data_IF_119602733239
#
_entry.id   IF_119602733239
#
_cell.length_a   1.000
_cell.length_b   1.000
_cell.length_c   1.000
_cell.angle_alpha   90.00
_cell.angle_beta   90.00
_cell.angle_gamma   90.00
#
_symmetry.space_group_name_H-M   'P 1'
#
loop_
_entity.id
_entity.type
_entity.pdbx_description
1 polymer ?
#
# COMPACT_ATOMS: atom_id res chain seq x y z
N UNK A 1 -13.10 7.70 -16.07
CA UNK A 1 -13.61 6.41 -15.11
C UNK A 1 -14.05 5.28 -15.84
N UNK A 2 -14.45 5.61 -17.23
CA UNK A 2 -14.61 4.20 -17.91
C UNK A 2 -13.91 3.14 -18.01
N UNK A 3 -12.65 3.02 -17.52
CA UNK A 3 -11.14 2.07 -17.62
C UNK A 3 -11.24 1.73 -15.84
N UNK A 4 -11.85 2.21 -15.25
CA UNK A 4 -12.22 1.68 -13.62
C UNK A 4 -13.60 0.93 -13.51
N UNK A 5 -14.33 1.14 -14.35
CA UNK A 5 -15.78 -0.17 -14.16
C UNK A 5 -16.27 0.54 -12.97
N UNK A 6 -17.08 -0.84 -11.73
CA UNK A 6 -17.39 -0.14 -10.61
C UNK A 6 -16.67 -0.54 -9.60
N UNK A 7 -15.63 0.14 -9.91
CA UNK A 7 -14.43 -0.04 -8.67
C UNK A 7 -14.85 0.69 -7.47
N UNK A 8 -14.10 0.52 -6.08
CA UNK A 8 -14.41 1.44 -4.85
C UNK A 8 -13.29 2.59 -5.49
N UNK A 9 -13.38 3.66 -4.87
CA UNK A 9 -12.34 4.78 -4.89
C UNK A 9 -11.90 5.30 -3.13
N UNK A 10 -11.24 4.20 -3.03
CA UNK A 10 -11.12 4.57 -1.28
C UNK A 10 -10.27 5.83 -1.04
N UNK A 11 -10.36 6.59 -0.42
CA UNK A 11 -10.13 8.07 0.13
C UNK A 11 -9.80 8.16 1.29
N UNK A 12 -8.49 8.43 1.79
CA UNK A 12 -7.90 8.49 3.65
C UNK A 12 -8.19 10.23 3.32
N UNK A 13 -9.57 10.87 3.66
CA UNK A 13 -9.66 12.25 3.78
C UNK A 13 -9.36 12.79 4.99
N UNK A 14 -9.83 12.20 5.63
CA UNK A 14 -9.11 12.70 7.38
C UNK A 14 -7.93 12.38 7.99
N UNK A 15 -7.15 11.58 7.23
CA UNK A 15 -6.24 11.30 7.51
C UNK A 15 -4.97 12.54 7.65
N UNK A 16 -4.94 13.44 6.71
CA UNK A 16 -4.14 14.97 7.43
C UNK A 16 -5.28 16.25 6.48
N UNK A 17 -5.21 17.44 7.51
CA UNK A 17 -5.71 18.28 7.39
C UNK A 17 -5.78 18.92 5.83
N UNK A 18 -4.84 19.07 4.96
CA UNK A 18 -5.02 19.18 3.74
C UNK A 18 -5.36 18.35 2.75
N UNK A 19 -5.82 17.41 2.99
CA UNK A 19 -5.96 16.01 2.25
C UNK A 19 -8.13 16.34 2.28
N UNK A 20 -9.06 16.86 3.08
CA UNK A 20 -10.08 16.82 3.25
C UNK A 20 -10.70 17.66 2.30
N UNK A 21 -10.51 18.89 1.72
CA UNK A 21 -11.17 19.51 1.19
C UNK A 21 -11.06 18.60 -0.56
N UNK A 22 -9.36 18.77 -0.66
CA UNK A 22 -9.55 17.79 -2.31
C UNK A 22 -10.61 16.79 -2.29
N UNK A 23 -10.28 15.65 -1.08
CA UNK A 23 -11.33 14.43 -1.17
C UNK A 23 -12.94 15.22 -0.93
N UNK A 24 -12.97 15.91 -0.35
CA UNK A 24 -14.79 16.40 -0.67
C UNK A 24 -15.03 16.81 -1.88
N UNK A 25 -14.08 17.43 -3.19
CA UNK A 25 -13.94 18.03 -4.10
C UNK A 25 -14.14 16.71 -5.49
N UNK A 26 -13.25 15.97 -4.91
CA UNK A 26 -12.98 14.55 -5.05
C UNK A 26 -14.67 13.62 -5.71
N UNK A 27 -14.95 13.61 -4.73
CA UNK A 27 -16.44 13.13 -4.24
C UNK A 27 -17.73 13.79 -5.23
N UNK A 28 -17.54 15.04 -4.97
CA UNK A 28 -18.62 15.88 -5.27
C UNK A 28 -18.70 15.94 -7.11
N UNK A 29 -17.39 15.69 -7.15
CA UNK A 29 -17.36 15.61 -9.12
C UNK A 29 -17.47 14.41 -8.88
N UNK A 30 -17.15 13.25 -8.84
CA UNK A 30 -17.58 12.08 -9.23
C UNK A 30 -19.26 11.64 -8.93
N UNK A 31 -19.63 12.20 -8.06
CA UNK A 31 -21.55 12.48 -7.80
C UNK A 31 -21.87 13.24 -8.86
N UNK A 32 -21.44 14.32 -9.50
CA UNK A 32 -21.92 15.33 -10.24
C UNK A 32 -22.16 14.21 -11.89
N UNK A 33 -20.86 13.62 -12.10
CA UNK A 33 -20.56 12.53 -13.50
C UNK A 33 -20.98 12.05 -13.75
N UNK A 34 -22.44 11.49 -12.44
CA UNK A 34 -22.79 10.42 -12.79
C UNK A 34 -21.94 8.97 -13.14
N UNK A 35 -20.95 8.61 -12.46
CA UNK A 35 -20.12 7.90 -12.60
C UNK A 35 -20.86 6.24 -11.57
N UNK A 36 -20.06 5.32 -12.11
CA UNK A 36 -20.45 3.97 -12.09
C UNK A 36 -19.51 3.61 -10.61
N UNK A 37 -18.77 4.21 -9.96
CA UNK A 37 -17.49 3.93 -9.11
C UNK A 37 -18.38 4.48 -7.32
N UNK A 38 -17.70 3.72 -6.44
CA UNK A 38 -18.61 3.98 -4.94
C UNK A 38 -17.59 4.39 -4.20
N UNK A 39 -17.17 5.59 -4.06
CA UNK A 39 -16.04 6.32 -3.02
C UNK A 39 -16.30 6.24 -1.29
N UNK A 40 -15.51 5.17 -0.92
CA UNK A 40 -15.31 5.08 0.06
C UNK A 40 -14.18 5.84 1.22
N UNK A 41 -14.41 6.36 2.38
CA UNK A 41 -13.84 7.65 2.97
C UNK A 41 -12.97 6.34 4.08
N UNK A 42 -12.01 6.35 4.57
CA UNK A 42 -10.98 5.83 5.20
C UNK A 42 -11.60 6.26 6.78
N UNK A 43 -12.22 5.02 7.41
CA UNK A 43 -12.19 6.06 8.73
C UNK A 43 -11.35 6.00 9.11
N UNK A 44 -11.21 7.49 10.28
CA UNK A 44 -9.78 7.52 11.14
C UNK A 44 -9.85 7.15 12.03
N UNK A 45 -10.71 6.12 12.89
CA UNK A 45 -10.53 5.30 14.32
C UNK A 45 -9.31 3.95 13.61
N UNK A 46 -9.79 3.62 12.40
CA UNK A 46 -9.13 2.75 11.30
C UNK A 46 -7.46 3.12 11.51
N UNK A 47 -7.54 4.35 10.56
CA UNK A 47 -6.19 5.00 10.72
C UNK A 47 -5.11 5.14 11.99
N UNK A 48 -6.04 5.52 12.76
CA UNK A 48 -4.92 5.86 14.24
C UNK A 48 -4.72 4.13 14.82
N UNK A 49 -5.82 3.10 15.46
CA UNK A 49 -5.63 1.92 15.54
C UNK A 49 -4.99 1.64 14.79
N UNK A 50 -4.29 1.26 13.44
CA UNK A 50 -3.38 0.34 12.53
C UNK A 50 -2.33 1.19 12.40
N UNK A 51 -2.03 2.67 12.75
CA UNK A 51 -0.91 3.21 13.71
C UNK A 51 -0.35 3.14 14.54
N UNK A 52 -1.38 2.98 15.01
CA UNK A 52 -0.72 2.63 16.81
C UNK A 52 0.10 0.80 16.91
N UNK A 53 -0.52 0.22 16.32
CA UNK A 53 -0.63 -1.54 16.13
C UNK A 53 0.73 -1.74 15.74
N UNK A 54 1.29 -0.63 14.68
CA UNK A 54 2.31 -0.72 13.48
C UNK A 54 3.94 -0.25 14.45
N UNK A 55 3.42 1.13 14.99
CA UNK A 55 4.26 1.42 15.84
C UNK A 55 4.66 0.51 16.90
N UNK A 56 3.78 0.09 17.86
CA UNK A 56 4.06 -0.63 18.96
C UNK A 56 5.05 -2.12 18.31
N UNK A 57 5.35 -2.34 16.75
CA UNK A 57 6.18 -3.24 16.52
C UNK A 57 6.85 -2.93 15.41
N UNK A 58 7.81 -1.93 16.01
CA UNK A 58 8.66 -1.20 16.25
C UNK A 58 8.83 -0.50 14.33
N UNK A 59 7.81 0.08 13.85
CA UNK A 59 7.91 1.02 12.77
C UNK A 59 7.69 2.56 13.40
N UNK A 60 8.64 3.01 13.51
CA UNK A 60 8.51 4.52 13.83
C UNK A 60 8.64 5.72 12.90
N UNK A 61 7.76 5.46 12.04
CA UNK A 61 7.48 6.53 10.75
C UNK A 61 6.20 7.36 11.24
N UNK A 62 6.60 8.23 11.44
CA UNK A 62 5.26 9.66 11.29
C UNK A 62 4.24 9.10 11.27
N UNK A 63 4.16 8.47 9.95
CA UNK A 63 3.28 8.14 9.19
C UNK A 63 3.10 6.59 8.62
N UNK A 64 1.96 5.55 8.65
CA UNK A 64 2.33 4.53 7.29
C UNK A 64 2.19 5.28 6.64
N UNK A 65 3.15 4.19 5.62
CA UNK A 65 2.81 4.26 3.84
C UNK A 65 0.99 4.04 3.68
N UNK A 66 0.54 4.71 2.67
CA UNK A 66 -0.64 4.07 2.09
C UNK A 66 -0.51 2.20 1.81
N UNK A 67 0.62 1.85 1.47
CA UNK A 67 0.89 0.26 0.98
C UNK A 67 0.87 -0.46 2.43
N UNK A 68 1.47 0.11 3.91
CA UNK A 68 1.34 -0.79 4.77
C UNK A 68 0.32 -0.73 5.55
N UNK A 69 -1.23 0.50 5.44
CA UNK A 69 -2.14 1.09 5.80
C UNK A 69 -3.30 -0.35 4.73
N UNK A 70 -3.12 -0.08 4.02
CA UNK A 70 -4.18 -0.88 2.70
C UNK A 70 -3.65 -2.63 2.76
N UNK A 71 -2.84 -3.27 3.37
CA UNK A 71 -2.08 -4.27 3.60
C UNK A 71 -3.08 -4.86 4.99
N UNK A 72 -2.83 -3.45 6.06
CA UNK A 72 -3.87 -3.62 7.34
C UNK A 72 -4.88 -4.10 7.26
N UNK A 73 -5.59 -3.62 5.82
CA UNK A 73 -6.89 -3.70 5.98
C UNK A 73 -7.43 -4.93 4.84
N UNK A 74 -6.46 -5.42 3.94
CA UNK A 74 -6.37 -6.71 3.63
C UNK A 74 -6.68 -7.77 4.50
N UNK A 75 -5.95 -7.74 5.21
CA UNK A 75 -5.26 -8.92 6.37
C UNK A 75 -6.77 -8.76 7.44
N UNK A 76 -7.81 -7.94 7.36
CA UNK A 76 -8.62 -7.95 8.31
C UNK A 76 -9.58 -8.47 7.16
N UNK A 77 -9.70 -8.58 6.07
CA UNK A 77 -10.98 -8.67 5.30
C UNK A 77 -10.95 -10.39 4.24
N UNK A 78 -9.40 -10.16 3.93
CA UNK A 78 -9.24 -11.49 2.97
C UNK A 78 -8.32 -12.72 3.72
N UNK A 79 -8.90 -13.85 2.95
CA UNK A 79 -8.55 -15.18 3.48
C UNK A 79 -6.72 -15.31 3.24
N UNK A 80 -6.26 -14.69 2.02
CA UNK A 80 -5.22 -14.82 1.61
C UNK A 80 -4.80 -13.52 1.46
N UNK A 81 -3.36 -12.81 1.68
CA UNK A 81 -3.08 -11.54 0.75
C UNK A 81 -1.67 -11.93 0.61
N UNK A 82 -1.70 -11.62 -0.97
CA UNK A 82 -0.32 -11.40 -2.08
C UNK A 82 0.20 -10.36 -2.15
N UNK A 83 1.08 -9.45 -1.20
CA UNK A 83 1.60 -8.64 -1.51
C UNK A 83 2.57 -7.92 -2.90
N UNK A 84 2.77 -7.14 -4.22
CA UNK A 84 3.44 -6.72 -4.71
C UNK A 84 4.20 -5.20 -5.13
N UNK A 85 5.06 -5.29 -5.03
CA UNK A 85 5.58 -3.72 -5.49
C UNK A 85 5.70 -3.19 -4.18
N UNK A 86 6.16 -4.26 -2.88
CA UNK A 86 6.95 -3.93 -1.84
C UNK A 86 8.71 -3.58 -2.00
N UNK A 87 9.40 -2.37 -2.01
CA UNK A 87 10.34 -3.04 -2.16
C UNK A 87 11.43 -1.55 -1.97
N UNK A 88 11.70 -1.25 -0.85
CA UNK A 88 11.80 0.31 -0.28
C UNK A 88 13.05 0.88 -0.23
N UNK A 89 14.06 0.08 -1.69
CA UNK A 89 15.44 -0.15 -1.78
C UNK A 89 16.00 0.31 -3.05
N UNK A 90 16.93 1.34 -3.30
CA UNK A 90 17.33 1.69 -4.64
C UNK A 90 18.15 1.07 -5.18
N UNK A 91 18.25 -0.61 -4.66
CA UNK A 91 19.16 -1.83 -5.56
C UNK A 91 17.83 -3.05 -5.75
N UNK A 92 18.11 -3.28 -6.06
CA UNK A 92 17.28 -4.49 -7.26
C UNK A 92 18.18 -5.51 -6.54
N UNK A 93 17.33 -7.08 -6.42
CA UNK A 93 18.15 -8.02 -6.25
C UNK A 93 18.85 -8.87 -7.17
N UNK A 94 19.13 -8.35 -8.05
CA UNK A 94 19.96 -8.91 -8.98
C UNK A 94 21.48 -7.21 -9.18
N UNK A 95 21.47 -6.47 -7.67
CA UNK A 95 22.36 -6.24 -7.58
C UNK A 95 22.47 -4.67 -8.32
N UNK A 96 21.17 -4.61 -9.64
CA UNK A 96 21.24 -3.17 -10.38
C UNK A 96 20.43 -2.08 -9.85
N UNK A 97 20.74 -0.62 -9.84
CA UNK A 97 20.13 -0.15 -9.65
C UNK A 97 18.27 -0.13 -9.95
N UNK A 98 17.20 0.22 -9.04
CA UNK A 98 16.06 0.13 -9.65
C UNK A 98 15.48 1.50 -8.98
N UNK A 99 14.00 2.16 -9.96
CA UNK A 99 13.49 3.52 -10.10
C UNK A 99 12.81 3.39 -8.41
N UNK A 100 12.41 4.17 -7.99
CA UNK A 100 11.29 4.30 -6.83
C UNK A 100 10.06 3.91 -6.80
N UNK A 101 9.41 4.37 -8.39
CA UNK A 101 8.24 3.51 -8.51
C UNK A 101 8.26 2.79 -9.89
N UNK A 102 7.61 2.04 -10.26
CA UNK A 102 7.47 1.49 -11.06
C UNK A 102 7.27 2.05 -12.64
N UNK A 103 6.91 3.59 -12.95
CA UNK A 103 6.44 4.14 -13.85
C UNK A 103 7.62 5.18 -13.65
N UNK A 104 7.94 5.90 -12.71
CA UNK A 104 9.16 6.91 -12.54
C UNK A 104 10.14 6.88 -11.67
N UNK A 105 11.03 7.99 -11.43
CA UNK A 105 12.20 7.58 -10.35
C UNK A 105 11.97 8.78 -9.54
N UNK A 106 10.38 9.65 -9.18
CA UNK A 106 10.01 10.45 -7.75
C UNK A 106 10.50 9.90 -6.49
N UNK A 107 11.01 10.58 -5.81
CA UNK A 107 11.48 10.09 -4.59
C UNK A 107 10.59 10.55 -3.55
N UNK A 108 10.61 9.48 -2.79
CA UNK A 108 9.04 10.22 -1.63
C UNK A 108 9.95 10.99 -0.71
N UNK A 109 9.10 11.96 -0.03
CA UNK A 109 9.51 12.53 1.31
C UNK A 109 9.74 11.83 2.90
N UNK A 110 11.32 11.38 2.81
CA UNK A 110 11.67 10.64 3.61
C UNK A 110 11.10 11.29 5.01
N UNK A 111 10.56 12.04 5.34
CA UNK A 111 10.25 12.84 6.88
C UNK A 111 8.88 12.10 6.79
N UNK A 112 8.42 10.80 6.54
CA UNK A 112 6.60 10.71 6.67
C UNK A 112 6.74 10.00 6.99
N UNK A 113 7.79 8.65 6.33
CA UNK A 113 7.72 7.40 6.49
C UNK A 113 8.85 6.79 6.37
N UNK A 114 8.73 5.69 7.09
CA UNK A 114 9.96 4.58 8.00
C UNK A 114 9.88 3.50 6.73
N UNK A 115 9.34 3.67 5.44
CA UNK A 115 9.74 2.14 4.69
C UNK A 115 10.35 1.29 4.94
N UNK A 116 11.64 1.57 4.90
CA UNK A 116 12.27 0.02 5.32
C UNK A 116 12.06 -0.77 6.64
N UNK A 117 11.54 -0.06 7.47
CA UNK A 117 10.87 -0.93 8.52
C UNK A 117 9.61 -1.22 8.68
N UNK A 118 9.14 -0.71 7.66
CA UNK A 118 7.20 -1.13 7.35
C UNK A 118 7.42 -2.64 6.68
N UNK A 119 8.52 -2.37 5.56
CA UNK A 119 9.16 -3.85 4.86
C UNK A 119 9.67 -4.63 5.61
N UNK A 120 10.32 -4.70 7.07
CA UNK A 120 10.83 -5.41 7.26
C UNK A 120 9.70 -6.28 8.21
N UNK A 121 8.80 -5.69 8.96
CA UNK A 121 7.86 -6.64 9.56
C UNK A 121 6.44 -6.70 8.13
N UNK A 122 6.20 -6.41 7.32
CA UNK A 122 5.96 -7.23 5.61
C UNK A 122 6.77 -8.75 5.83
N UNK A 123 8.34 -8.23 5.76
CA UNK A 123 9.04 -9.66 5.64
C UNK A 123 8.74 -10.57 7.08
N UNK A 124 9.00 -10.26 7.85
CA UNK A 124 8.12 -10.92 8.53
C UNK A 124 6.83 -11.55 9.00
N UNK A 125 5.75 -11.00 8.50
CA UNK A 125 4.37 -11.62 8.16
C UNK A 125 5.09 -12.18 7.22
N UNK A 126 5.57 -12.33 6.00
CA UNK A 126 6.07 -13.12 4.86
C UNK A 126 6.56 -14.97 5.25
N UNK A 127 7.48 -14.68 6.15
CA UNK A 127 8.44 -15.83 6.80
C UNK A 127 7.30 -16.67 7.76
N UNK A 128 6.40 -16.07 8.46
CA UNK A 128 5.15 -16.45 9.55
C UNK A 128 4.96 -17.18 8.58
N UNK A 129 4.22 -16.65 7.24
CA UNK A 129 2.83 -17.18 6.36
C UNK A 129 1.96 -16.46 6.50
N UNK A 130 2.13 -15.41 7.28
CA UNK A 130 0.76 -14.56 6.97
C UNK A 130 0.13 -13.70 6.61
N UNK A 131 1.12 -13.82 5.56
CA UNK A 131 1.05 -13.23 3.98
C UNK A 131 1.82 -13.59 3.09
N UNK A 132 1.93 -13.47 1.95
CA UNK A 132 2.93 -13.56 0.58
C UNK A 132 3.39 -12.56 -0.18
N UNK A 133 4.62 -12.06 0.28
CA UNK A 133 5.50 -10.93 -1.16
C UNK A 133 6.05 -11.87 -1.99
N UNK A 134 5.86 -10.65 -2.52
CA UNK A 134 6.22 -11.14 -4.40
C UNK A 134 7.39 -10.29 -4.51
N UNK A 135 8.68 -10.85 -3.95
CA UNK A 135 9.64 -9.93 -4.17
C UNK A 135 10.85 -10.43 -5.75
N UNK A 136 10.98 -9.61 -6.34
CA UNK A 136 11.55 -9.71 -8.11
C UNK A 136 10.69 -10.99 -9.02
N UNK A 137 11.02 -11.12 -9.80
CA UNK A 137 10.35 -11.68 -11.28
C UNK A 137 9.61 -12.92 -10.77
N UNK A 138 8.03 -13.18 -11.15
CA UNK A 138 7.16 -13.91 -11.12
C UNK A 138 7.68 -15.01 -11.47
N UNK A 139 7.51 -16.15 -11.68
CA UNK A 139 7.53 -17.45 -12.22
C UNK A 139 6.92 -17.44 -13.82
N UNK A 140 7.77 -17.76 -14.58
CA UNK A 140 6.48 -18.08 -15.79
C UNK A 140 5.87 -19.20 -15.47
N UNK A 141 4.81 -19.26 -16.16
CA UNK A 141 3.93 -20.65 -16.32
C UNK A 141 4.54 -21.66 -16.87
N UNK A 142 4.64 -22.77 -16.26
CA UNK A 142 5.52 -23.71 -16.47
C UNK A 142 6.90 -24.36 -16.31
N UNK A 143 7.23 -23.22 -15.66
CA UNK A 143 8.99 -22.90 -15.08
C UNK A 143 8.69 -23.71 -13.63
N UNK A 144 9.83 -25.12 -13.15
CA UNK A 144 9.73 -25.53 -11.94
C UNK A 144 10.57 -24.35 -11.07
N UNK A 145 9.47 -24.89 -9.85
CA UNK A 145 9.97 -23.54 -8.88
C UNK A 145 11.54 -23.49 -8.05
N UNK A 146 12.41 -22.44 -9.02
CA UNK A 146 13.32 -22.91 -7.85
C UNK A 146 13.48 -23.07 -6.59
N UNK A 147 13.47 -23.82 -5.42
CA UNK A 147 14.09 -24.14 -4.28
C UNK A 147 15.08 -23.69 -4.19
N UNK A 148 14.88 -22.85 -3.15
CA UNK A 148 16.48 -22.05 -2.85
C UNK A 148 15.93 -22.07 -0.93
#
# INVERSE_FOLDING_TARGET
>A
MKAYGSSYIYIPAFSMKPGTDPSLRAYHALTDSASNQTVLFANPDFLKNVGRFWKNRGVHGKRLSTGLFLVSLALGLCEEVTAYGFWPFSVGLDERPVSHHYYDNILPSSRFHAMPEEFLQLWHLHKSGTLRMRVGDCAKEGQPKREK
#
